data_IF_524316936703
#
_entry.id   IF_524316936703
#
_cell.length_a   1.000
_cell.length_b   1.000
_cell.length_c   1.000
_cell.angle_alpha   90.00
_cell.angle_beta   90.00
_cell.angle_gamma   90.00
#
_symmetry.space_group_name_H-M   'P 1'
#
loop_
_entity.id
_entity.type
_entity.pdbx_description
1 polymer ?
#
# COMPACT_ATOMS: atom_id res chain seq x y z
N UNK A 1 -17.34 5.60 14.09
CA UNK A 1 -15.77 6.21 14.60
C UNK A 1 -15.43 4.79 15.42
N UNK A 2 -14.02 4.89 14.75
CA UNK A 2 -13.16 3.80 15.16
C UNK A 2 -12.34 4.29 16.31
N UNK A 3 -12.45 3.83 17.14
CA UNK A 3 -12.31 4.00 18.87
C UNK A 3 -10.78 3.97 19.05
N UNK A 4 -10.21 3.81 17.83
CA UNK A 4 -8.04 4.24 17.70
C UNK A 4 -8.01 5.42 17.22
N UNK A 5 -8.57 6.22 16.89
CA UNK A 5 -7.57 7.47 15.93
C UNK A 5 -7.15 8.66 16.68
N UNK A 6 -7.07 8.18 18.31
CA UNK A 6 -6.28 9.33 19.43
C UNK A 6 -5.27 8.66 19.59
N UNK A 7 -4.59 7.02 19.32
CA UNK A 7 -3.35 6.68 19.36
C UNK A 7 -2.70 6.47 18.11
N UNK A 8 -1.26 7.20 18.39
CA UNK A 8 -0.80 7.59 16.90
C UNK A 8 -0.09 6.10 16.08
N UNK A 9 0.03 6.04 15.17
CA UNK A 9 0.01 4.80 14.46
C UNK A 9 1.70 4.32 14.37
N UNK A 10 2.13 3.00 14.76
CA UNK A 10 3.14 2.92 14.97
C UNK A 10 4.11 2.65 13.27
N UNK A 11 3.67 2.73 12.63
CA UNK A 11 3.99 2.98 11.22
C UNK A 11 2.80 4.18 9.83
N UNK A 12 3.36 4.99 9.38
CA UNK A 12 2.50 5.67 8.65
C UNK A 12 3.35 5.72 6.99
N UNK A 13 2.52 5.54 5.91
CA UNK A 13 2.70 6.06 4.70
C UNK A 13 1.87 7.04 3.95
N UNK A 14 2.11 7.75 2.80
CA UNK A 14 1.71 8.66 1.89
C UNK A 14 1.27 8.31 0.45
N UNK A 15 0.33 7.63 0.30
CA UNK A 15 0.20 8.04 -1.85
C UNK A 15 0.14 8.94 -1.98
N UNK A 16 0.77 9.00 -3.43
CA UNK A 16 1.00 9.49 -4.73
C UNK A 16 0.83 9.16 -5.83
N UNK A 17 -0.36 9.24 -6.86
CA UNK A 17 0.19 9.03 -7.71
C UNK A 17 1.19 9.59 -8.55
N UNK A 18 1.20 9.30 -10.10
CA UNK A 18 2.34 9.55 -10.88
C UNK A 18 2.56 11.20 -12.00
N UNK A 19 2.87 11.53 -12.67
CA UNK A 19 2.50 12.49 -13.38
C UNK A 19 0.63 12.62 -13.99
N UNK A 20 0.48 11.70 -14.67
CA UNK A 20 -0.78 11.16 -15.31
C UNK A 20 -1.49 10.82 -14.25
N UNK A 21 -1.78 10.35 -13.11
CA UNK A 21 -2.47 10.09 -11.97
C UNK A 21 -2.55 11.17 -10.60
N UNK A 22 -1.95 12.44 -10.83
CA UNK A 22 -1.93 13.53 -10.09
C UNK A 22 -3.21 13.54 -9.24
N UNK A 23 -4.42 12.84 -9.34
CA UNK A 23 -5.65 13.00 -8.36
C UNK A 23 -5.21 12.29 -7.61
N UNK A 24 -4.69 11.06 -7.51
CA UNK A 24 -4.61 9.75 -6.49
C UNK A 24 -3.72 10.38 -5.44
N UNK A 25 -4.02 10.49 -4.55
CA UNK A 25 -3.55 10.45 -3.04
C UNK A 25 -4.21 9.76 -1.96
N UNK A 26 -3.63 9.93 -1.05
CA UNK A 26 -4.10 8.95 0.31
C UNK A 26 -3.03 8.98 1.70
N UNK A 27 -3.39 8.50 2.43
CA UNK A 27 -3.24 8.03 3.77
C UNK A 27 -3.32 7.03 4.27
N UNK A 28 -2.02 6.13 4.86
CA UNK A 28 -2.01 4.49 5.61
C UNK A 28 -1.59 5.05 6.72
N UNK A 29 -2.07 4.40 7.72
CA UNK A 29 -1.98 3.82 9.00
C UNK A 29 -1.97 2.74 9.18
N UNK A 30 -0.62 2.35 10.47
CA UNK A 30 -0.47 1.07 10.68
C UNK A 30 -0.81 0.76 11.84
N UNK A 31 -1.10 0.33 12.85
CA UNK A 31 -1.81 0.13 14.50
C UNK A 31 -1.20 -1.59 14.71
N UNK A 32 -0.18 -1.79 15.37
CA UNK A 32 0.12 -2.81 16.31
C UNK A 32 -1.05 -3.40 17.13
N UNK A 33 -2.08 -4.55 17.09
CA UNK A 33 -3.01 -5.23 17.75
C UNK A 33 -3.68 -6.21 17.99
N UNK A 34 -3.36 -7.18 19.05
CA UNK A 34 -3.61 -8.32 19.19
C UNK A 34 -2.59 -9.28 18.72
N UNK A 35 -1.87 -8.78 18.06
CA UNK A 35 -0.26 -9.73 17.47
C UNK A 35 -0.67 -10.09 16.16
N UNK A 36 -1.12 -8.74 15.12
CA UNK A 36 -1.51 -8.78 14.06
C UNK A 36 -1.74 -7.42 13.69
N UNK A 37 -1.94 -6.32 12.61
CA UNK A 37 -1.71 -5.39 12.40
C UNK A 37 -3.44 -4.57 11.82
N UNK A 38 -3.29 -3.61 12.47
CA UNK A 38 -4.77 -2.93 11.72
C UNK A 38 -4.22 -1.58 10.73
N UNK A 39 -4.69 -1.99 9.38
CA UNK A 39 -4.41 -1.12 8.12
C UNK A 39 -5.74 -0.55 7.83
N UNK A 40 -5.55 1.29 7.98
CA UNK A 40 -6.68 2.07 7.84
C UNK A 40 -5.98 2.79 6.54
N UNK A 41 -6.89 2.70 5.55
CA UNK A 41 -6.31 3.45 3.99
C UNK A 41 -7.04 4.49 4.02
N UNK A 42 -6.83 5.54 3.32
CA UNK A 42 -7.76 6.23 2.80
C UNK A 42 -7.30 6.75 1.60
N UNK A 43 -7.97 6.60 0.61
CA UNK A 43 -7.27 6.99 -0.71
C UNK A 43 -8.49 7.59 -1.40
N UNK A 44 -8.02 9.11 -2.24
CA UNK A 44 -8.84 9.93 -3.12
C UNK A 44 -8.54 9.71 -4.77
N UNK A 45 -9.54 9.82 -5.24
CA UNK A 45 -9.15 10.33 -6.95
C UNK A 45 -8.86 8.85 -8.01
N UNK A 46 -9.17 7.88 -7.05
CA UNK A 46 -9.29 6.11 -8.06
C UNK A 46 -9.86 6.40 -9.49
N UNK A 47 -9.28 5.79 -10.18
CA UNK A 47 -10.29 6.19 -11.49
C UNK A 47 -11.44 5.18 -11.64
N UNK A 48 -12.68 5.84 -11.48
CA UNK A 48 -13.39 4.62 -11.94
C UNK A 48 -13.56 4.73 -13.48
N UNK A 49 -13.94 2.99 -13.24
CA UNK A 49 -13.96 2.71 -14.78
C UNK A 49 -15.60 2.04 -15.27
N UNK A 50 -16.47 3.34 -15.28
CA UNK A 50 -17.95 2.61 -16.00
C UNK A 50 -17.37 1.42 -16.69
N UNK A 51 -18.86 0.65 -16.88
CA UNK A 51 -18.66 -0.56 -17.75
C UNK A 51 -17.72 -1.55 -17.87
N UNK A 52 -16.14 -1.73 -17.10
CA UNK A 52 -15.50 -2.76 -17.34
C UNK A 52 -15.88 -4.01 -16.04
N UNK A 53 -15.32 -5.05 -16.32
CA UNK A 53 -15.64 -6.49 -15.86
C UNK A 53 -14.71 -6.18 -14.26
N UNK A 54 -14.56 -6.44 -13.10
CA UNK A 54 -13.68 -5.94 -12.49
C UNK A 54 -13.46 -4.56 -12.32
N UNK A 55 -14.35 -3.55 -12.75
CA UNK A 55 -14.10 -2.27 -12.40
C UNK A 55 -14.34 -1.50 -11.08
N UNK A 56 -13.39 -0.87 -10.82
CA UNK A 56 -13.54 -0.15 -9.45
C UNK A 56 -12.56 -1.46 -8.10
N UNK A 57 -12.23 -2.58 -8.94
CA UNK A 57 -11.37 -3.27 -7.47
C UNK A 57 -9.78 -2.92 -7.89
N UNK A 58 -8.86 -2.40 -6.75
CA UNK A 58 -8.50 -2.16 -6.42
C UNK A 58 -6.83 -2.94 -5.62
N UNK A 59 -6.03 -3.41 -6.44
CA UNK A 59 -5.40 -4.09 -5.52
C UNK A 59 -4.64 -3.28 -4.39
N UNK A 60 -4.12 -4.02 -3.07
CA UNK A 60 -3.70 -3.56 -2.13
C UNK A 60 -2.45 -4.25 -1.53
N UNK A 61 -1.15 -3.58 -1.68
CA UNK A 61 -0.13 -5.08 -1.62
C UNK A 61 1.27 -3.45 -0.79
N UNK A 62 2.06 -4.51 -0.02
CA UNK A 62 3.10 -3.96 0.88
C UNK A 62 4.23 -4.25 -0.24
N UNK A 63 5.24 -3.22 -0.89
CA UNK A 63 6.47 -3.59 -1.99
C UNK A 63 7.45 -3.84 -0.68
N UNK A 64 8.48 -4.88 -1.59
CA UNK A 64 9.89 -4.78 -0.92
C UNK A 64 10.85 -3.73 -1.01
N UNK A 65 10.45 -2.67 -1.96
CA UNK A 65 11.12 -1.22 -1.83
C UNK A 65 10.76 -0.02 -1.05
N UNK A 66 12.18 0.56 -0.81
CA UNK A 66 11.91 1.39 0.03
C UNK A 66 11.38 3.20 -0.34
N UNK A 67 11.73 2.80 -1.78
CA UNK A 67 11.18 4.34 -2.32
C UNK A 67 10.01 4.11 -3.67
N UNK A 68 9.32 5.52 -3.79
CA UNK A 68 7.89 5.25 -4.19
C UNK A 68 8.59 6.16 -5.11
N UNK A 69 9.87 5.89 -6.20
CA UNK A 69 10.14 6.58 -7.75
C UNK A 69 10.99 5.96 -8.61
N UNK A 70 10.81 6.26 -9.94
CA UNK A 70 10.99 5.14 -10.81
C UNK A 70 11.72 6.34 -11.70
N UNK A 71 11.66 5.83 -12.94
CA UNK A 71 11.99 6.85 -14.32
C UNK A 71 10.83 6.97 -15.18
N UNK A 72 10.88 7.58 -16.04
CA UNK A 72 9.93 8.08 -17.45
C UNK A 72 9.33 6.40 -17.76
N UNK A 73 9.64 5.32 -17.93
CA UNK A 73 8.78 4.32 -18.67
C UNK A 73 7.96 3.68 -17.19
N UNK A 74 9.05 3.46 -15.67
CA UNK A 74 8.20 2.90 -14.61
C UNK A 74 8.19 4.23 -13.76
N UNK A 75 7.26 4.91 -13.40
CA UNK A 75 7.21 5.77 -12.15
C UNK A 75 7.64 4.91 -10.75
N UNK A 76 7.62 4.11 -11.25
CA UNK A 76 7.27 3.31 -9.52
C UNK A 76 8.38 2.06 -9.20
N UNK A 77 9.31 2.03 -9.95
CA UNK A 77 10.42 0.87 -10.56
C UNK A 77 11.51 0.19 -9.25
N UNK A 78 11.91 1.49 -8.12
CA UNK A 78 12.00 1.39 -6.96
C UNK A 78 11.68 0.86 -5.89
N UNK A 79 10.08 0.73 -5.93
CA UNK A 79 9.22 -0.28 -5.27
C UNK A 79 9.65 -1.79 -5.16
N UNK A 80 10.12 -2.05 -6.51
CA UNK A 80 10.29 -3.56 -6.87
C UNK A 80 8.88 -4.46 -6.86
N UNK A 81 8.77 -5.76 -6.36
CA UNK A 81 7.96 -6.60 -6.42
C UNK A 81 7.29 -6.19 -5.18
N UNK A 82 6.44 -7.24 -4.89
CA UNK A 82 5.52 -7.68 -3.33
C UNK A 82 6.68 -8.20 -2.82
N UNK A 83 6.22 -7.73 -1.39
CA UNK A 83 7.50 -8.09 0.26
C UNK A 83 6.73 -9.37 -0.19
N UNK A 84 8.17 -9.69 -0.03
CA UNK A 84 8.11 -11.35 -0.11
C UNK A 84 9.61 -11.74 0.40
N UNK A 85 9.84 -11.36 1.79
CA UNK A 85 11.00 -11.72 2.88
C UNK A 85 11.65 -13.49 2.57
N UNK A 86 10.48 -14.28 2.52
CA UNK A 86 10.56 -15.67 2.18
C UNK A 86 11.13 -16.33 1.33
N UNK A 87 11.09 -15.46 0.25
CA UNK A 87 11.39 -15.64 -1.39
C UNK A 87 10.36 -16.98 -1.68
N UNK A 88 9.54 -17.09 -1.82
CA UNK A 88 8.16 -17.95 -1.96
C UNK A 88 7.48 -17.89 -3.19
N UNK A 89 7.13 -18.56 -4.54
CA UNK A 89 6.66 -18.22 -5.08
C UNK A 89 4.66 -18.63 -5.08
N UNK A 90 3.54 -17.98 -5.55
CA UNK A 90 2.50 -17.51 -5.36
C UNK A 90 1.89 -19.16 -5.16
N UNK A 91 1.15 -19.62 -4.18
CA UNK A 91 0.01 -18.30 -3.56
C UNK A 91 1.13 -18.16 -2.21
N UNK A 92 2.31 -18.50 -2.22
CA UNK A 92 3.24 -18.72 -0.38
C UNK A 92 3.85 -17.37 0.00
N UNK A 93 3.86 -16.45 -1.04
CA UNK A 93 4.29 -15.35 -0.92
C UNK A 93 4.18 -14.46 0.04
N UNK A 94 4.14 -14.09 1.31
CA UNK A 94 4.04 -13.26 2.28
C UNK A 94 3.85 -11.83 2.06
N UNK A 95 2.52 -11.63 2.00
CA UNK A 95 1.90 -10.04 1.99
C UNK A 95 1.25 -9.25 3.37
N UNK A 96 2.42 -10.31 4.08
CA UNK A 96 2.54 -10.43 5.32
C UNK A 96 3.13 -9.00 6.26
N UNK A 97 3.14 -8.46 6.94
CA UNK A 97 3.50 -7.28 7.82
C UNK A 97 4.21 -8.00 8.87
N UNK A 98 5.60 -7.76 9.00
CA UNK A 98 6.56 -8.21 10.11
C UNK A 98 7.09 -6.88 11.01
N UNK A 99 7.23 -7.04 12.23
CA UNK A 99 7.26 -6.06 13.23
C UNK A 99 8.73 -4.85 12.94
N UNK A 100 9.28 -5.07 11.40
CA UNK A 100 10.70 -4.50 11.34
C UNK A 100 10.62 -3.60 9.63
N UNK A 101 9.60 -3.98 9.31
CA UNK A 101 9.48 -3.10 8.18
C UNK A 101 8.95 -1.95 8.13
N UNK A 102 9.91 -0.57 8.23
CA UNK A 102 10.04 0.82 8.02
C UNK A 102 9.48 0.73 6.38
N UNK A 103 8.06 1.49 6.81
CA UNK A 103 7.74 1.95 5.28
C UNK A 103 7.98 3.67 4.86
#
# INVERSE_FOLDING_TARGET
MVQFMNETADAYAQIRGDAGHCKIKGNIYFFEMYGGTLVVAEVEGLPNAENAPNANFYGFHIHEGALCTGDEEDPFAQTKGHYNPENTVHPGHAERLYRNSRF
#
